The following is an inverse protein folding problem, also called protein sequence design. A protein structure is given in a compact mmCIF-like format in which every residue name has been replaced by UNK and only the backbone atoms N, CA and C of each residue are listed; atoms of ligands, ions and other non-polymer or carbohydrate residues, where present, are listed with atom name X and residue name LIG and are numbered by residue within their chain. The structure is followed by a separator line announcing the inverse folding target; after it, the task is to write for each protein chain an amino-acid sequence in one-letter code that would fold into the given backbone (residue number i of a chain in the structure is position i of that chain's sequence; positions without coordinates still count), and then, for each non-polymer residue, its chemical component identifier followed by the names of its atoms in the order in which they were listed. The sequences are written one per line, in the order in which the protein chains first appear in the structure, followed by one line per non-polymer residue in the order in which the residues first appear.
data_IF_345781382797
#
_entry.id   IF_345781382797
#
_cell.length_a   1.000
_cell.length_b   1.000
_cell.length_c   1.000
_cell.angle_alpha   90.00
_cell.angle_beta   90.00
_cell.angle_gamma   90.00
#
_symmetry.space_group_name_H-M   'P 1'
#
loop_
_entity.id
_entity.type
_entity.pdbx_description
1 polymer ?
#
# COMPACT_ATOMS: atom_id res chain seq x y z
N UNK A 1 10.67 1.37 6.56
CA UNK A 1 11.37 -0.02 5.73
C UNK A 1 11.28 1.48 4.53
N UNK A 2 12.72 1.10 3.60
CA UNK A 2 13.13 1.65 2.44
C UNK A 2 12.89 0.62 1.29
N UNK A 3 12.14 1.27 0.14
CA UNK A 3 11.90 0.75 -0.99
C UNK A 3 12.08 1.67 -1.88
N UNK A 4 13.12 1.22 -3.04
CA UNK A 4 13.56 1.38 -3.88
C UNK A 4 14.13 3.28 -3.61
N UNK A 5 13.76 4.14 -3.85
CA UNK A 5 14.09 5.71 -3.23
C UNK A 5 12.72 5.95 -2.78
N UNK A 6 12.04 5.17 -1.60
CA UNK A 6 11.03 5.86 -1.05
C UNK A 6 11.51 5.36 0.53
N UNK A 7 10.83 5.69 1.46
CA UNK A 7 10.85 5.15 2.84
C UNK A 7 8.98 5.90 3.26
N UNK A 8 8.88 4.07 3.42
CA UNK A 8 7.50 3.76 3.93
C UNK A 8 7.84 4.01 5.88
N UNK A 9 7.65 4.60 6.41
CA UNK A 9 7.36 5.12 7.77
C UNK A 9 5.68 4.70 8.57
N UNK A 10 6.02 4.06 9.42
CA UNK A 10 4.78 3.66 10.34
C UNK A 10 5.54 4.35 11.69
N UNK A 11 4.28 4.96 12.56
CA UNK A 11 4.55 5.67 13.62
C UNK A 11 3.37 5.05 14.82
N UNK A 12 4.05 4.87 16.11
CA UNK A 12 3.18 3.70 16.45
C UNK A 12 3.06 4.38 18.14
N UNK A 13 1.87 4.57 18.62
CA UNK A 13 2.14 5.17 19.92
C UNK A 13 2.58 4.42 20.93
N UNK A 14 2.59 4.52 22.54
CA UNK A 14 2.23 3.32 23.16
C UNK A 14 3.29 1.90 22.98
N UNK A 15 3.29 0.95 24.16
CA UNK A 15 3.44 -0.13 24.16
C UNK A 15 3.13 -1.20 22.67
N UNK A 16 2.56 -0.67 21.53
CA UNK A 16 2.03 -1.40 20.18
C UNK A 16 2.74 -2.55 20.14
N UNK A 17 2.55 -3.58 19.19
CA UNK A 17 3.17 -4.75 19.05
C UNK A 17 3.83 -4.28 17.13
N UNK A 18 5.14 -4.28 18.12
CA UNK A 18 6.08 -4.09 16.57
C UNK A 18 5.93 -4.98 15.87
N UNK A 19 5.70 -6.31 16.21
CA UNK A 19 6.14 -7.49 14.79
C UNK A 19 4.97 -6.87 13.78
N UNK A 20 3.29 -6.65 14.72
CA UNK A 20 2.04 -6.26 13.86
C UNK A 20 2.87 -5.07 13.18
N UNK A 21 2.84 -4.01 13.33
CA UNK A 21 3.12 -2.97 12.68
C UNK A 21 4.08 -3.30 11.55
N UNK A 22 4.88 -3.59 11.67
CA UNK A 22 6.37 -4.20 10.41
C UNK A 22 5.66 -5.52 9.91
N UNK A 23 4.59 -5.66 10.08
CA UNK A 23 3.91 -6.89 9.23
C UNK A 23 3.44 -6.41 8.57
N UNK A 24 1.82 -5.42 8.93
CA UNK A 24 1.35 -4.69 8.71
C UNK A 24 1.62 -3.72 7.48
N UNK A 25 3.30 -2.98 7.00
CA UNK A 25 3.86 -2.15 6.36
C UNK A 25 4.20 -2.89 5.29
N UNK A 26 4.70 -4.55 5.36
CA UNK A 26 5.46 -5.46 4.34
C UNK A 26 3.98 -5.18 3.92
N UNK A 27 2.93 -6.15 3.93
CA UNK A 27 1.94 -6.50 3.07
C UNK A 27 1.15 -5.09 2.34
N UNK A 28 1.20 -4.53 3.33
CA UNK A 28 0.46 -3.06 2.61
C UNK A 28 1.27 -2.76 1.13
N UNK A 29 2.64 -2.65 1.85
CA UNK A 29 3.67 -2.78 -0.18
C UNK A 29 3.03 -3.31 -1.03
N UNK A 30 2.78 -4.66 -0.36
CA UNK A 30 3.23 -5.99 -0.97
C UNK A 30 1.65 -5.54 -2.16
N UNK A 31 0.51 -5.23 -1.14
CA UNK A 31 -1.30 -4.50 -1.56
C UNK A 31 -0.84 -3.68 -2.88
N UNK A 32 -0.32 -2.51 -2.45
CA UNK A 32 0.23 -1.80 -3.42
C UNK A 32 0.73 -1.88 -4.72
N UNK A 33 1.31 -2.71 -4.21
CA UNK A 33 2.84 -3.45 -5.62
C UNK A 33 1.37 -3.98 -6.80
N UNK A 34 0.42 -5.04 -5.90
CA UNK A 34 -0.52 -5.71 -6.74
C UNK A 34 -1.75 -4.57 -7.62
N UNK A 35 -1.88 -3.27 -6.86
CA UNK A 35 -2.70 -2.89 -8.00
C UNK A 35 -1.90 -1.83 -8.84
N UNK A 36 -0.65 -1.28 -8.38
CA UNK A 36 -0.07 -0.53 -9.13
C UNK A 36 1.03 -1.23 -10.63
N UNK A 37 0.84 -2.54 -10.58
CA UNK A 37 1.20 -3.30 -12.02
C UNK A 37 2.80 -3.89 -11.41
N UNK A 38 3.54 -3.62 -10.21
CA UNK A 38 4.32 -4.59 -9.26
C UNK A 38 5.49 -3.19 -9.39
N UNK A 39 5.13 -2.09 -9.59
CA UNK A 39 6.35 -1.17 -9.51
C UNK A 39 5.79 -0.35 -7.91
N UNK A 40 6.45 0.46 -6.99
CA UNK A 40 6.31 0.83 -5.64
C UNK A 40 7.73 1.80 -5.32
N UNK A 41 7.64 2.56 -6.84
CA UNK A 41 8.58 4.19 -6.37
C UNK A 41 7.78 5.35 -6.60
N UNK A 42 8.90 6.35 -6.50
CA UNK A 42 7.87 7.75 -6.38
C UNK A 42 6.85 7.75 -7.33
N UNK A 43 7.42 7.54 -8.75
CA UNK A 43 6.43 8.06 -9.76
C UNK A 43 5.09 7.12 -9.64
N UNK A 44 5.01 5.49 -9.27
CA UNK A 44 4.20 4.93 -9.22
C UNK A 44 3.44 5.31 -7.63
N UNK A 45 3.62 5.48 -6.90
CA UNK A 45 3.35 6.78 -6.11
C UNK A 45 2.71 7.80 -6.25
N UNK A 46 2.96 8.77 -7.02
CA UNK A 46 2.15 9.71 -7.32
C UNK A 46 0.83 9.98 -8.44
N UNK A 47 1.60 9.00 -9.24
CA UNK A 47 0.19 8.55 -10.71
C UNK A 47 -0.68 7.80 -9.43
N UNK A 48 0.02 7.11 -8.46
CA UNK A 48 -1.82 5.96 -7.85
C UNK A 48 -2.17 7.18 -6.37
N UNK A 49 -1.66 8.29 -6.20
CA UNK A 49 -2.08 9.21 -4.79
C UNK A 49 -3.10 8.86 -4.58
N UNK A 50 -4.62 8.83 -5.18
CA UNK A 50 -5.90 8.87 -5.02
C UNK A 50 -6.34 7.58 -4.52
N UNK A 51 -5.74 6.66 -5.53
CA UNK A 51 -6.06 5.06 -4.96
C UNK A 51 -5.22 4.68 -3.68
N UNK A 52 -4.20 5.65 -3.41
CA UNK A 52 -3.00 5.09 -2.29
C UNK A 52 -4.50 5.67 -0.87
N UNK A 53 -4.68 6.43 -0.89
CA UNK A 53 -5.85 7.28 -0.07
C UNK A 53 -6.97 6.38 0.43
N UNK A 54 -7.31 5.95 -0.75
CA UNK A 54 -8.43 4.78 -0.68
C UNK A 54 -8.11 3.77 0.06
N UNK A 55 -7.27 3.44 -0.05
CA UNK A 55 -6.74 1.37 0.32
C UNK A 55 -6.50 2.12 1.21
N UNK A 56 -5.39 3.05 1.77
CA UNK A 56 -5.21 3.55 3.32
C UNK A 56 -6.47 3.63 4.53
N UNK A 57 -7.53 4.08 4.10
CA UNK A 57 -9.20 4.33 4.62
C UNK A 57 -9.36 2.74 5.02
N UNK A 58 -9.18 1.88 3.44
CA UNK A 58 -10.23 0.78 3.90
C UNK A 58 -9.01 -0.98 4.65
N UNK A 59 -7.65 -0.63 4.47
CA UNK A 59 -7.12 -1.44 5.24
C UNK A 59 -6.48 -0.86 6.83
N UNK A 60 -6.66 0.39 7.49
CA UNK A 60 -6.62 0.54 8.59
C UNK A 60 -7.33 1.30 9.16
N UNK A 61 -8.18 1.16 10.55
CA UNK A 61 -9.42 1.52 10.96
C UNK A 61 -8.62 2.47 12.13
N UNK A 62 -8.73 3.36 12.64
CA UNK A 62 -8.13 4.19 13.92
C UNK A 62 -7.15 3.44 14.02
N UNK A 63 -6.29 3.09 13.47
CA UNK A 63 -4.61 2.67 13.69
C UNK A 63 -4.78 0.96 14.13
N UNK A 64 -5.64 0.24 13.65
CA UNK A 64 -5.64 -0.85 13.75
C UNK A 64 -5.97 -1.46 12.25
N UNK A 65 -4.79 -2.69 12.18
CA UNK A 65 -4.70 -3.36 10.71
C UNK A 65 -6.09 -4.04 10.75
N UNK A 66 -6.81 -3.49 9.27
CA UNK A 66 -7.79 -4.34 8.57
C UNK A 66 -7.50 -5.68 7.49
N UNK A 67 -8.76 -5.82 6.60
CA UNK A 67 -8.47 -6.78 5.84
C UNK A 67 -7.42 -6.51 4.55
N UNK A 68 -5.96 -6.95 4.08
CA UNK A 68 -5.16 -6.76 2.88
C UNK A 68 -5.30 -7.65 1.75
N UNK A 69 -6.45 -8.56 1.97
CA UNK A 69 -6.69 -8.97 0.69
C UNK A 69 -7.26 -8.22 -1.08
N UNK A 70 -6.39 -8.02 -1.86
CA UNK A 70 -6.34 -7.46 -3.02
C UNK A 70 -8.01 -7.80 -3.49
N UNK A 71 -8.39 -8.95 -3.49
CA UNK A 71 -10.01 -9.54 -4.06
C UNK A 71 -10.90 -9.19 -3.26
N UNK A 72 -10.58 -8.99 -1.82
CA UNK A 72 -11.63 -8.17 -1.13
C UNK A 72 -12.13 -6.69 -1.61
N UNK A 73 -10.82 -6.19 -1.19
CA UNK A 73 -10.96 -4.93 -1.71
C UNK A 73 -11.29 -4.13 -2.71
N UNK A 74 -11.07 -4.89 -3.87
CA UNK A 74 -11.59 -4.38 -5.46
C UNK A 74 -13.02 -4.48 -5.06
N UNK A 75 -14.09 -4.96 -3.92
CA UNK A 75 -15.35 -4.69 -3.95
C UNK A 75 -15.36 -3.18 -3.49
N UNK A 76 -14.20 -3.31 -2.47
CA UNK A 76 -14.75 -1.49 -1.85
C UNK A 76 -14.14 -0.46 -2.63
N UNK A 77 -13.32 -0.66 -3.65
CA UNK A 77 -12.47 0.42 -3.73
C UNK A 77 -12.66 0.76 -5.37
N UNK A 78 -12.98 1.65 -5.57
CA UNK A 78 -13.36 2.54 -7.04
C UNK A 78 -12.41 3.25 -7.58
N UNK A 79 -11.13 3.34 -7.46
CA UNK A 79 -9.88 3.44 -8.15
C UNK A 79 -9.15 1.98 -8.83
N UNK A 80 -9.04 2.68 -9.85
CA UNK A 80 -7.98 1.41 -10.77
C UNK A 80 -6.55 1.96 -10.85
N UNK A 81 -5.56 1.08 -10.44
CA UNK A 81 -4.33 1.36 -10.60
C UNK A 81 -3.77 1.83 -11.90
N UNK A 82 -3.04 2.74 -12.05
CA UNK A 82 -2.37 3.33 -13.27
C UNK A 82 -1.32 2.38 -13.42
N UNK A 83 -1.04 1.74 -14.03
CA UNK A 83 0.13 0.80 -14.83
C UNK A 83 1.02 2.17 -15.51
N UNK A 84 2.40 2.07 -14.95
CA UNK A 84 3.29 3.10 -15.84
C UNK A 84 3.69 2.32 -16.83
N UNK A 85 3.45 2.82 -18.66
CA UNK A 85 3.90 2.37 -19.59
C UNK A 85 4.94 1.87 -19.83
N UNK A 86 6.14 2.14 -19.08
CA UNK A 86 7.52 1.28 -18.59
C UNK A 86 7.22 0.02 -17.69
N UNK A 87 6.50 -0.49 -17.74
CA UNK A 87 6.47 -1.90 -16.24
C UNK A 87 6.48 -2.68 -17.57
N UNK A 88 6.44 -2.60 -18.51
CA UNK A 88 6.39 -4.19 -19.62
C UNK A 88 7.76 -4.35 -20.47
N UNK A 89 8.35 -5.07 -19.74
CA UNK A 89 9.80 -6.29 -20.66
C UNK A 89 10.73 -6.58 -19.17
N UNK A 90 9.83 -8.19 -18.96
CA UNK A 90 10.51 -9.23 -17.90
C UNK A 90 10.08 -10.44 -18.15
#
# INVERSE_FOLDING_TARGET
MRISNVYIVIVVSSNANVACAFKFVVEAVALFKSYFGGAFDEDAIRNNFVLIYELLDEIMDFGYPQNLSPEILKLYITQEGVRSPFSSKG
#
